data_IF_749140338227
#
_entry.id   IF_749140338227
#
_cell.length_a   1.000
_cell.length_b   1.000
_cell.length_c   1.000
_cell.angle_alpha   90.00
_cell.angle_beta   90.00
_cell.angle_gamma   90.00
#
_symmetry.space_group_name_H-M   'P 1'
#
loop_
_entity.id
_entity.type
_entity.pdbx_description
1 polymer ?
#
# COMPACT_ATOMS: atom_id res chain seq x y z
N UNK A 1 -6.61 33.89 -37.05
CA UNK A 1 -6.60 34.60 -36.04
C UNK A 1 -7.60 34.35 -35.26
N UNK A 2 -8.34 32.90 -34.91
CA UNK A 2 -9.59 32.24 -34.34
C UNK A 2 -9.64 32.04 -32.87
N UNK A 3 -10.46 32.64 -32.60
CA UNK A 3 -11.05 32.28 -30.81
C UNK A 3 -11.48 31.12 -30.76
N UNK A 4 -11.56 30.74 -29.72
CA UNK A 4 -12.53 29.05 -29.01
C UNK A 4 -12.56 29.35 -27.52
N UNK A 5 -13.45 29.71 -27.45
CA UNK A 5 -14.27 29.89 -25.66
C UNK A 5 -14.23 28.27 -25.06
N UNK A 6 -14.00 27.83 -24.25
CA UNK A 6 -13.96 27.14 -22.99
C UNK A 6 -15.81 27.81 -22.38
N UNK A 7 -16.80 27.00 -22.24
CA UNK A 7 -17.43 27.20 -21.56
C UNK A 7 -17.22 26.72 -20.18
N UNK A 8 -17.42 27.26 -19.01
CA UNK A 8 -17.88 26.68 -17.87
C UNK A 8 -19.15 26.06 -17.84
N UNK A 9 -19.00 24.61 -17.14
CA UNK A 9 -20.07 23.89 -16.49
C UNK A 9 -20.08 23.56 -15.16
N UNK A 10 -20.97 24.95 -14.30
CA UNK A 10 -21.43 24.41 -13.15
C UNK A 10 -22.39 23.72 -12.57
N UNK A 11 -22.29 22.89 -12.16
CA UNK A 11 -23.81 21.77 -11.75
C UNK A 11 -23.65 21.47 -10.22
N UNK A 12 -24.63 22.31 -9.83
CA UNK A 12 -25.31 22.10 -8.65
C UNK A 12 -26.07 20.52 -8.85
N UNK A 13 -26.16 20.36 -7.62
CA UNK A 13 -27.16 19.02 -7.71
C UNK A 13 -27.86 18.77 -6.43
N UNK A 14 -28.86 19.33 -6.50
CA UNK A 14 -30.21 19.55 -5.78
C UNK A 14 -30.36 17.96 -5.30
N UNK A 15 -30.40 17.68 -4.23
CA UNK A 15 -31.18 16.07 -3.60
C UNK A 15 -32.57 16.14 -3.74
N UNK A 16 -33.18 14.85 -4.46
CA UNK A 16 -34.26 14.46 -4.23
C UNK A 16 -35.19 13.16 -4.31
N UNK A 17 -35.42 12.79 -2.67
CA UNK A 17 -35.68 11.88 -2.25
C UNK A 17 -37.21 11.02 -2.94
N UNK A 18 -36.62 9.62 -2.99
CA UNK A 18 -37.92 9.09 -3.26
C UNK A 18 -37.86 7.38 -2.74
N UNK A 19 -38.96 6.87 -1.89
CA UNK A 19 -39.64 5.75 -1.20
C UNK A 19 -39.27 4.49 -2.05
N UNK A 20 -39.28 3.53 -1.95
CA UNK A 20 -39.52 2.82 -0.72
C UNK A 20 -40.97 2.06 -0.84
N UNK A 21 -40.40 0.23 -1.40
CA UNK A 21 -41.22 -0.89 -1.85
C UNK A 21 -40.71 -1.70 -1.98
N UNK A 22 -40.16 -2.78 -2.26
CA UNK A 22 -40.34 -3.55 -0.92
C UNK A 22 -40.83 -5.25 -2.07
N UNK A 23 -40.30 -6.34 -0.71
CA UNK A 23 -40.35 -7.64 -1.17
C UNK A 23 -40.08 -8.59 -2.05
N UNK A 24 -40.10 -9.88 -2.43
CA UNK A 24 -39.43 -10.79 -1.46
C UNK A 24 -39.07 -12.37 -2.41
N UNK A 25 -38.02 -12.77 -1.75
CA UNK A 25 -38.34 -14.26 -1.79
C UNK A 25 -38.53 -15.60 -2.65
N UNK A 26 -37.55 -16.35 -3.21
CA UNK A 26 -38.01 -17.39 -3.30
C UNK A 26 -37.36 -18.46 -3.74
N UNK A 27 -36.46 -19.50 -3.19
CA UNK A 27 -35.60 -20.18 -3.87
C UNK A 27 -36.05 -21.71 -4.23
N UNK A 28 -35.54 -22.66 -5.04
CA UNK A 28 -36.31 -23.67 -5.25
C UNK A 28 -35.34 -24.17 -6.04
N UNK A 29 -34.50 -25.28 -5.59
CA UNK A 29 -33.94 -26.53 -5.54
C UNK A 29 -34.99 -27.61 -6.27
N UNK A 30 -34.26 -28.17 -7.38
CA UNK A 30 -34.37 -29.63 -7.70
C UNK A 30 -33.21 -30.25 -7.70
N UNK A 31 -32.97 -31.38 -7.36
CA UNK A 31 -31.98 -32.50 -7.47
C UNK A 31 -32.78 -33.89 -7.86
N UNK A 32 -32.24 -34.60 -8.83
CA UNK A 32 -32.21 -35.47 -8.65
C UNK A 32 -32.48 -36.97 -9.63
N UNK A 33 -31.28 -37.93 -9.49
CA UNK A 33 -31.32 -39.19 -10.15
C UNK A 33 -31.28 -39.56 -11.33
N UNK A 34 -31.02 -40.65 -12.06
CA UNK A 34 -29.48 -41.33 -11.54
C UNK A 34 -29.18 -42.02 -12.61
N UNK A 35 -28.13 -43.15 -12.09
CA UNK A 35 -27.82 -44.83 -12.50
C UNK A 35 -27.97 -45.18 -14.12
N UNK A 36 -26.73 -45.52 -14.36
CA UNK A 36 -25.62 -46.48 -14.56
C UNK A 36 -26.26 -47.85 -14.91
N UNK A 37 -25.30 -48.03 -15.99
CA UNK A 37 -24.87 -49.39 -16.20
C UNK A 37 -24.48 -50.03 -17.49
N UNK A 38 -22.81 -50.77 -17.18
CA UNK A 38 -21.95 -51.40 -18.05
C UNK A 38 -21.82 -51.99 -19.55
N UNK A 39 -20.94 -52.56 -20.03
CA UNK A 39 -19.96 -52.98 -19.75
C UNK A 39 -18.70 -53.32 -20.98
N UNK A 40 -17.80 -53.30 -20.49
CA UNK A 40 -16.34 -54.78 -21.34
C UNK A 40 -15.95 -53.81 -22.08
N UNK A 41 -14.68 -53.91 -22.07
CA UNK A 41 -13.00 -53.96 -22.46
C UNK A 41 -12.94 -53.87 -24.11
N UNK A 42 -11.61 -53.56 -24.33
CA UNK A 42 -10.74 -54.34 -24.98
C UNK A 42 -9.45 -53.12 -25.35
N UNK A 43 -8.06 -53.64 -25.29
CA UNK A 43 -7.05 -53.15 -25.95
C UNK A 43 -6.62 -52.36 -27.08
N UNK A 44 -6.03 -51.46 -26.88
CA UNK A 44 -4.44 -51.69 -27.28
C UNK A 44 -3.64 -50.10 -27.60
N UNK A 45 -2.62 -50.11 -27.00
CA UNK A 45 -1.40 -49.07 -27.92
C UNK A 45 -1.41 -47.41 -27.78
N UNK A 46 -0.87 -46.42 -26.59
CA UNK A 46 0.15 -45.84 -27.25
C UNK A 46 -0.17 -44.81 -27.49
N UNK A 47 0.19 -43.52 -26.94
CA UNK A 47 0.41 -42.15 -27.32
C UNK A 47 1.16 -41.35 -26.24
N UNK A 48 2.30 -41.26 -26.38
CA UNK A 48 3.03 -40.38 -25.48
C UNK A 48 2.36 -38.90 -25.62
N UNK A 49 1.96 -38.12 -24.07
CA UNK A 49 1.54 -36.52 -24.10
C UNK A 49 1.39 -36.72 -22.55
N UNK A 50 2.27 -36.81 -21.14
CA UNK A 50 2.33 -36.52 -20.05
C UNK A 50 3.00 -35.54 -19.66
N UNK A 51 2.00 -33.82 -20.25
CA UNK A 51 2.78 -33.13 -19.53
C UNK A 51 2.93 -33.08 -18.01
N UNK A 52 3.75 -32.96 -17.33
CA UNK A 52 4.23 -32.89 -16.21
C UNK A 52 3.63 -31.72 -15.48
N UNK A 53 2.64 -31.78 -15.33
CA UNK A 53 1.41 -30.72 -13.97
C UNK A 53 2.37 -30.94 -12.92
N UNK A 54 3.53 -30.50 -13.09
CA UNK A 54 4.17 -30.04 -11.50
C UNK A 54 3.41 -28.98 -11.23
N UNK A 55 2.43 -28.79 -10.69
CA UNK A 55 1.93 -28.51 -9.67
C UNK A 55 2.72 -28.06 -8.63
N UNK A 56 4.22 -27.09 -8.76
CA UNK A 56 4.76 -27.40 -7.72
C UNK A 56 4.43 -26.48 -6.59
N UNK A 57 3.41 -27.16 -5.34
CA UNK A 57 2.67 -26.62 -4.55
C UNK A 57 3.64 -26.52 -3.50
N UNK A 58 4.18 -25.06 -3.12
CA UNK A 58 5.39 -24.56 -2.14
C UNK A 58 4.99 -25.34 -0.55
N UNK A 59 5.71 -25.92 0.24
CA UNK A 59 5.98 -26.65 1.41
C UNK A 59 5.53 -26.02 2.52
N UNK A 60 4.71 -26.41 3.34
CA UNK A 60 4.61 -25.85 5.06
C UNK A 60 6.58 -25.13 4.95
N UNK A 61 6.16 -23.56 5.59
CA UNK A 61 7.24 -22.55 5.93
C UNK A 61 7.72 -22.10 4.21
N UNK A 62 7.38 -22.17 3.20
CA UNK A 62 8.35 -21.61 2.33
C UNK A 62 6.96 -20.24 1.49
N UNK A 63 7.79 -19.58 1.54
CA UNK A 63 6.70 -18.18 0.31
C UNK A 63 5.74 -18.95 0.00
N UNK A 64 4.35 -18.70 -0.13
CA UNK A 64 3.30 -18.84 -0.88
C UNK A 64 2.55 -18.30 -1.72
N UNK A 65 2.45 -16.96 -0.34
CA UNK A 65 1.52 -15.55 -0.60
C UNK A 65 2.72 -14.46 -0.46
N UNK A 66 2.30 -13.39 -0.80
CA UNK A 66 2.79 -11.61 -0.29
C UNK A 66 1.36 -11.50 -0.17
N UNK A 67 1.57 -10.08 1.03
CA UNK A 67 0.40 -9.00 1.44
C UNK A 67 1.13 -8.12 1.68
N UNK A 68 0.59 -7.17 1.86
CA UNK A 68 0.41 -5.65 1.92
C UNK A 68 -0.86 -4.76 2.64
N UNK A 69 -0.34 -4.27 4.09
CA UNK A 69 -1.60 -3.63 4.41
C UNK A 69 -0.93 -1.97 5.55
N UNK A 70 -1.60 -1.26 5.64
CA UNK A 70 -1.40 -0.27 5.48
C UNK A 70 -2.29 0.57 6.60
N UNK A 71 -1.99 1.74 7.80
CA UNK A 71 -3.34 2.59 8.50
C UNK A 71 -2.07 4.06 8.05
N UNK A 72 -3.27 4.56 7.96
CA UNK A 72 -3.12 5.96 7.39
C UNK A 72 -3.99 7.25 8.50
N UNK A 73 -2.38 7.78 8.64
CA UNK A 73 -3.67 9.46 9.51
C UNK A 73 -3.29 10.37 9.71
N UNK A 74 -4.38 11.74 9.87
CA UNK A 74 -3.82 12.54 9.81
C UNK A 74 -3.95 13.58 11.22
N UNK A 75 -4.36 12.53 12.16
CA UNK A 75 -4.43 12.74 13.54
C UNK A 75 -3.38 13.95 14.32
N UNK A 76 -1.85 13.73 13.95
CA UNK A 76 -1.47 15.08 14.45
C UNK A 76 -1.02 16.21 13.62
N UNK A 77 -1.49 16.61 12.88
CA UNK A 77 -1.80 17.42 11.90
C UNK A 77 -2.24 18.63 13.05
N UNK A 78 -1.34 19.87 12.98
CA UNK A 78 -1.60 21.01 13.47
C UNK A 78 -2.27 21.97 12.83
N UNK A 79 -3.14 23.15 13.70
CA UNK A 79 -3.70 24.42 13.18
C UNK A 79 -2.80 25.13 13.67
N UNK A 80 -2.71 26.39 12.63
CA UNK A 80 -2.14 27.67 13.16
C UNK A 80 -2.96 28.44 14.13
N UNK A 81 -2.19 28.48 16.01
CA UNK A 81 -2.96 29.40 16.60
C UNK A 81 -1.96 29.44 17.62
N UNK A 82 -2.06 30.99 17.69
CA UNK A 82 -1.13 31.92 18.38
C UNK A 82 0.35 32.18 17.83
N UNK A 83 1.40 31.77 18.67
CA UNK A 83 2.73 30.62 18.18
C UNK A 83 2.77 29.73 17.71
N UNK A 84 1.60 28.93 17.13
CA UNK A 84 1.78 27.94 16.83
C UNK A 84 1.67 27.76 15.16
N UNK A 85 2.42 27.22 14.69
CA UNK A 85 2.18 26.99 12.82
C UNK A 85 1.69 25.86 12.12
N UNK A 86 1.31 26.20 11.31
CA UNK A 86 0.65 25.28 10.80
C UNK A 86 1.21 24.03 10.42
N UNK A 87 0.95 22.95 10.65
CA UNK A 87 1.46 21.21 9.93
C UNK A 87 0.96 20.33 9.54
N UNK A 88 0.97 19.75 8.48
CA UNK A 88 0.40 18.27 8.14
C UNK A 88 1.45 17.30 8.27
N UNK A 89 0.77 16.43 9.24
CA UNK A 89 1.19 15.26 9.66
C UNK A 89 0.61 13.98 9.06
N UNK A 90 1.32 13.17 8.10
CA UNK A 90 0.54 11.69 7.73
C UNK A 90 1.48 10.85 8.25
N UNK A 91 1.14 10.67 8.73
CA UNK A 91 1.73 8.31 9.49
C UNK A 91 0.65 7.40 8.75
N UNK A 92 1.52 6.83 7.99
CA UNK A 92 1.26 5.85 7.57
C UNK A 92 2.10 3.99 7.73
N UNK A 93 1.53 3.56 8.98
CA UNK A 93 2.13 2.51 9.41
C UNK A 93 1.72 1.46 8.24
N UNK A 94 2.75 0.11 7.73
CA UNK A 94 2.89 -0.29 6.78
C UNK A 94 3.45 -1.32 7.48
N UNK A 95 2.82 -2.75 6.88
CA UNK A 95 2.94 -4.28 7.19
C UNK A 95 3.01 -4.42 5.47
N UNK A 96 4.02 -4.89 5.37
CA UNK A 96 4.45 -6.53 4.43
C UNK A 96 4.32 -7.67 4.99
N UNK A 97 3.60 -8.71 4.81
CA UNK A 97 3.93 -9.83 5.31
C UNK A 97 4.20 -11.02 3.82
N UNK A 98 4.88 -11.87 4.27
CA UNK A 98 5.22 -13.52 2.82
C UNK A 98 4.33 -14.28 4.16
N UNK A 99 3.49 -15.16 3.43
CA UNK A 99 2.64 -16.33 3.98
C UNK A 99 2.81 -17.83 3.64
N UNK A 100 2.93 -18.77 4.53
CA UNK A 100 2.91 -19.99 4.06
C UNK A 100 1.42 -20.62 3.34
N UNK A 101 1.43 -21.92 2.80
CA UNK A 101 0.37 -22.46 2.55
C UNK A 101 -0.86 -22.60 4.07
N UNK A 102 -0.46 -22.40 4.67
CA UNK A 102 -1.32 -22.70 5.80
C UNK A 102 -1.51 -21.49 6.50
N UNK A 103 -1.17 -19.97 5.96
CA UNK A 103 -1.66 -18.82 6.55
C UNK A 103 -0.33 -18.27 7.52
N UNK A 104 0.21 -18.91 7.86
CA UNK A 104 1.15 -18.37 8.85
C UNK A 104 2.44 -17.84 8.20
N UNK A 105 3.13 -16.75 8.78
CA UNK A 105 3.57 -15.67 8.56
C UNK A 105 5.24 -16.40 8.47
N UNK A 106 6.15 -16.31 7.29
CA UNK A 106 7.04 -16.96 6.88
C UNK A 106 8.30 -15.37 7.08
N UNK A 107 8.05 -14.48 6.49
CA UNK A 107 8.41 -13.10 7.13
C UNK A 107 7.84 -11.69 6.79
N UNK A 108 8.22 -11.11 7.35
CA UNK A 108 7.35 -9.62 8.14
C UNK A 108 8.45 -8.52 8.15
N UNK A 109 8.02 -7.21 7.41
CA UNK A 109 8.51 -5.78 7.58
C UNK A 109 7.33 -5.25 7.72
N UNK A 110 7.98 -4.40 9.07
CA UNK A 110 7.05 -3.54 9.45
C UNK A 110 7.68 -1.97 9.27
N UNK A 111 6.98 -0.84 9.08
CA UNK A 111 7.52 0.66 9.12
C UNK A 111 6.55 1.08 9.37
N UNK A 112 6.64 2.66 9.20
CA UNK A 112 6.51 3.82 9.58
C UNK A 112 6.72 5.21 8.39
N UNK A 113 6.01 5.30 7.79
CA UNK A 113 6.10 6.67 7.14
C UNK A 113 6.12 7.91 8.02
N UNK A 114 6.71 8.91 8.83
CA UNK A 114 6.15 9.74 8.98
C UNK A 114 6.40 11.05 8.33
N UNK A 115 5.36 11.25 7.96
CA UNK A 115 5.94 12.65 6.83
C UNK A 115 5.07 13.88 7.17
N UNK A 116 5.63 14.91 7.35
CA UNK A 116 5.13 16.18 7.87
C UNK A 116 5.75 17.44 6.70
N UNK A 117 4.66 18.55 6.51
CA UNK A 117 5.16 19.42 5.55
C UNK A 117 4.66 20.70 6.36
N UNK A 118 5.01 21.65 6.56
CA UNK A 118 5.32 22.82 7.54
C UNK A 118 4.84 23.86 6.69
N UNK A 119 4.48 24.81 7.35
CA UNK A 119 3.93 26.15 6.87
C UNK A 119 4.10 27.49 7.35
N UNK A 120 5.04 28.47 6.83
CA UNK A 120 5.17 29.61 7.41
C UNK A 120 3.81 30.49 7.74
N UNK A 121 4.44 31.55 8.79
CA UNK A 121 3.11 32.72 8.95
C UNK A 121 2.31 33.25 7.75
N UNK A 122 2.80 33.14 6.53
CA UNK A 122 2.00 33.03 5.54
C UNK A 122 1.46 32.43 4.78
N UNK A 123 1.65 31.27 5.56
CA UNK A 123 1.13 29.55 4.79
C UNK A 123 1.81 29.50 3.49
N UNK A 124 3.01 30.00 3.44
CA UNK A 124 3.64 29.04 2.59
C UNK A 124 4.49 27.92 2.84
N UNK A 125 4.49 27.06 2.02
CA UNK A 125 5.56 25.50 2.37
C UNK A 125 6.81 26.24 2.70
N UNK A 126 6.91 25.81 4.08
CA UNK A 126 8.10 26.06 4.93
C UNK A 126 9.37 24.77 4.63
N UNK A 127 8.92 23.57 4.43
CA UNK A 127 9.30 22.00 4.45
C UNK A 127 10.19 22.29 2.95
N UNK A 128 11.35 21.29 2.70
CA UNK A 128 11.74 21.33 1.11
C UNK A 128 11.27 20.44 0.71
N UNK A 129 10.42 20.64 -0.22
CA UNK A 129 9.66 19.40 -0.86
C UNK A 129 10.43 18.52 -2.23
N UNK A 130 11.74 18.69 -2.03
CA UNK A 130 12.52 17.94 -2.72
C UNK A 130 13.47 17.00 -1.92
N UNK A 131 13.40 16.82 -0.50
CA UNK A 131 14.47 16.13 0.58
C UNK A 131 13.52 15.06 -0.08
N UNK A 132 14.71 13.87 0.51
CA UNK A 132 14.48 12.43 0.35
C UNK A 132 13.95 12.05 2.06
N UNK A 133 12.96 12.00 1.89
CA UNK A 133 11.76 11.80 2.25
C UNK A 133 11.74 10.11 3.26
N UNK A 134 12.53 9.77 4.41
CA UNK A 134 12.63 8.56 4.78
C UNK A 134 11.35 8.20 5.88
N UNK A 135 11.51 6.62 6.00
CA UNK A 135 10.20 6.26 6.86
C UNK A 135 11.63 5.91 7.91
N UNK A 136 10.58 5.70 9.40
CA UNK A 136 11.74 5.27 10.31
C UNK A 136 12.32 3.83 10.56
N UNK A 137 12.21 3.36 9.26
CA UNK A 137 13.45 2.09 8.86
C UNK A 137 14.61 2.78 8.23
N UNK A 138 14.17 3.42 7.75
CA UNK A 138 15.21 3.69 6.72
C UNK A 138 15.93 5.13 7.24
N UNK A 139 15.36 5.74 8.23
CA UNK A 139 16.32 6.80 9.59
C UNK A 139 17.03 6.01 10.17
N UNK A 140 16.93 4.55 11.06
CA UNK A 140 17.34 4.01 11.71
C UNK A 140 17.70 4.80 12.83
N UNK A 141 18.92 4.84 13.28
CA UNK A 141 19.33 5.46 14.18
C UNK A 141 19.28 7.02 14.38
N UNK A 142 19.07 7.75 12.84
CA UNK A 142 18.90 9.22 12.81
C UNK A 142 17.19 9.27 13.27
N UNK A 143 16.75 8.35 12.98
CA UNK A 143 14.66 8.60 13.92
C UNK A 143 15.13 9.10 15.58
N UNK A 144 16.20 8.53 16.31
CA UNK A 144 16.81 9.11 17.63
C UNK A 144 15.99 8.83 18.62
N UNK A 145 14.96 7.62 18.76
CA UNK A 145 13.85 7.25 19.25
C UNK A 145 14.50 6.99 20.76
N UNK A 146 15.77 6.20 20.33
CA UNK A 146 16.47 5.60 21.74
C UNK A 146 16.71 6.23 23.14
N UNK A 147 17.04 8.08 22.75
CA UNK A 147 16.78 9.02 24.00
C UNK A 147 15.98 8.72 24.62
N UNK A 148 14.49 8.59 24.32
CA UNK A 148 12.72 8.64 24.80
C UNK A 148 12.60 7.27 25.07
N UNK A 149 13.52 6.02 24.72
CA UNK A 149 13.08 4.93 25.06
C UNK A 149 13.39 4.72 26.52
N UNK A 150 12.64 3.93 26.85
CA UNK A 150 12.49 3.87 28.72
C UNK A 150 13.47 1.85 28.54
N UNK A 151 13.43 1.49 27.11
CA UNK A 151 14.61 -0.01 27.33
C UNK A 151 15.51 0.42 26.26
N UNK A 152 15.98 1.90 25.89
CA UNK A 152 17.30 1.93 25.11
C UNK A 152 17.48 1.80 23.82
N UNK A 153 16.10 0.91 23.08
CA UNK A 153 16.27 0.70 21.70
C UNK A 153 15.53 1.44 21.14
N UNK A 154 16.22 1.83 19.60
CA UNK A 154 15.57 2.20 18.44
C UNK A 154 14.41 1.52 17.75
N UNK A 155 13.66 2.81 16.98
CA UNK A 155 11.61 2.33 17.05
C UNK A 155 12.37 1.27 16.08
N UNK A 156 13.34 0.93 15.05
CA UNK A 156 13.29 -0.02 13.87
C UNK A 156 13.70 -1.54 14.64
N UNK A 157 14.84 -1.29 15.83
CA UNK A 157 15.19 -2.41 16.76
C UNK A 157 13.27 -2.75 17.21
N UNK A 158 12.98 -2.32 17.71
CA UNK A 158 11.10 -2.50 18.58
C UNK A 158 10.13 -3.28 17.39
N UNK A 159 10.33 -2.95 16.52
CA UNK A 159 9.55 -3.16 15.05
C UNK A 159 9.87 -4.13 14.77
N UNK A 160 11.16 -4.62 14.59
CA UNK A 160 11.88 -6.13 14.49
C UNK A 160 11.78 -7.37 15.46
N UNK A 161 11.64 -7.10 16.54
CA UNK A 161 11.47 -7.50 17.94
C UNK A 161 9.95 -8.20 17.49
N UNK A 162 9.31 -7.07 17.42
CA UNK A 162 7.82 -7.09 17.28
C UNK A 162 7.39 -8.34 15.43
N UNK A 163 8.12 -7.78 14.53
CA UNK A 163 8.18 -8.72 13.38
C UNK A 163 8.82 -10.17 13.60
N UNK A 164 10.11 -10.07 14.43
CA UNK A 164 10.24 -11.79 15.46
C UNK A 164 9.48 -12.86 16.01
N UNK A 165 8.82 -11.75 16.36
CA UNK A 165 7.17 -12.89 17.09
C UNK A 165 6.41 -13.23 16.71
N UNK A 166 5.70 -12.48 15.18
CA UNK A 166 4.68 -12.79 14.64
C UNK A 166 5.38 -13.90 13.45
N UNK A 167 6.66 -14.24 13.55
CA UNK A 167 7.01 -15.36 12.49
C UNK A 167 6.38 -16.65 13.27
N UNK A 168 6.23 -17.48 11.88
CA UNK A 168 5.38 -18.90 12.32
C UNK A 168 4.17 -18.79 12.97
N UNK A 169 3.15 -17.52 13.49
CA UNK A 169 1.94 -17.59 13.50
C UNK A 169 0.88 -17.13 12.42
N UNK A 170 -0.70 -17.64 12.65
CA UNK A 170 -1.51 -17.51 12.34
C UNK A 170 -1.92 -16.22 12.57
N UNK A 171 -2.47 -15.18 11.79
CA UNK A 171 -3.40 -13.76 11.89
C UNK A 171 -4.05 -13.72 13.41
N UNK A 172 -4.78 -15.21 13.18
CA UNK A 172 -5.92 -14.94 14.40
C UNK A 172 -4.68 -14.94 15.87
N UNK A 173 -3.79 -15.69 15.84
CA UNK A 173 -2.66 -15.61 16.51
C UNK A 173 -2.30 -14.46 17.33
N UNK A 174 -1.49 -13.62 15.77
CA UNK A 174 -1.10 -12.59 16.00
C UNK A 174 -2.31 -11.15 16.80
N UNK A 175 -3.72 -11.17 16.17
CA UNK A 175 -4.94 -10.41 16.30
C UNK A 175 -5.25 -10.86 17.91
N UNK A 176 -4.72 -12.07 18.44
CA UNK A 176 -5.01 -12.74 19.73
C UNK A 176 -3.77 -12.00 20.79
N UNK A 177 -3.24 -11.13 20.32
CA UNK A 177 -2.16 -10.90 21.06
C UNK A 177 -2.54 -10.14 22.62
N UNK A 178 -1.74 -10.20 23.89
CA UNK A 178 -2.28 -9.61 24.89
C UNK A 178 -1.81 -8.07 24.32
N UNK A 179 -2.25 -7.19 25.32
CA UNK A 179 -1.94 -6.03 25.27
C UNK A 179 -1.97 -5.38 26.53
N UNK A 180 -1.52 -4.35 27.25
CA UNK A 180 -2.25 -2.78 28.34
C UNK A 180 -2.09 -2.05 28.01
N UNK A 181 -2.63 -0.93 28.62
CA UNK A 181 -2.41 0.42 28.51
C UNK A 181 -0.92 0.61 29.43
N UNK A 182 -0.40 1.73 28.90
CA UNK A 182 0.87 1.88 29.46
C UNK A 182 0.53 3.50 29.61
N UNK A 183 -0.09 4.48 28.91
CA UNK A 183 -0.14 6.26 28.84
C UNK A 183 -1.53 6.22 28.15
N UNK A 184 -1.82 7.52 27.88
CA UNK A 184 -2.50 7.55 26.26
C UNK A 184 -2.14 7.44 25.62
N UNK A 185 -0.87 7.53 25.18
CA UNK A 185 -0.24 7.94 23.60
C UNK A 185 0.07 6.40 23.22
N UNK A 186 -0.13 5.51 24.48
CA UNK A 186 0.56 4.19 23.89
C UNK A 186 -0.51 3.09 24.72
N UNK A 187 -1.92 2.97 24.21
CA UNK A 187 -2.69 2.62 24.74
C UNK A 187 -2.94 0.88 24.58
N UNK A 188 -2.24 0.58 23.54
CA UNK A 188 -1.72 -1.14 23.57
C UNK A 188 -0.36 -1.61 23.52
N UNK A 189 0.05 -1.59 24.44
CA UNK A 189 1.72 -1.95 24.39
C UNK A 189 1.85 -3.18 24.88
N UNK A 190 3.00 -4.12 24.25
CA UNK A 190 2.12 -5.92 24.17
C UNK A 190 2.33 -5.84 26.10
N UNK A 191 1.82 -7.18 26.21
CA UNK A 191 1.86 -7.88 27.54
C UNK A 191 2.24 -9.37 27.12
N UNK A 192 3.35 -9.36 26.42
CA UNK A 192 3.79 -10.73 26.27
C UNK A 192 4.73 -10.78 26.60
N UNK A 193 5.02 -11.83 27.79
CA UNK A 193 6.79 -12.26 28.27
C UNK A 193 7.97 -11.54 27.00
N UNK A 194 7.98 -12.55 26.08
CA UNK A 194 9.01 -12.08 25.14
C UNK A 194 8.94 -11.09 24.52
N UNK A 195 8.06 -9.68 24.35
CA UNK A 195 7.98 -8.74 23.85
C UNK A 195 8.71 -7.80 24.72
N UNK A 196 7.55 -7.67 26.39
CA UNK A 196 7.63 -6.54 27.39
C UNK A 196 9.08 -6.00 27.47
N UNK A 197 9.76 -6.52 27.27
CA UNK A 197 11.44 -6.00 27.26
C UNK A 197 11.95 -5.63 25.74
N UNK A 198 11.12 -5.77 24.98
CA UNK A 198 11.69 -4.95 23.64
C UNK A 198 10.83 -4.69 22.82
N UNK A 199 9.63 -4.38 23.25
CA UNK A 199 8.78 -3.28 22.05
C UNK A 199 7.68 -2.73 23.36
N UNK A 200 7.73 -1.12 23.32
CA UNK A 200 7.42 -0.41 23.99
C UNK A 200 5.85 0.39 23.44
N UNK A 201 6.41 0.19 22.21
CA UNK A 201 5.12 1.09 21.19
C UNK A 201 3.86 0.67 21.20
N UNK A 202 3.09 1.55 21.03
CA UNK A 202 1.48 0.87 20.52
C UNK A 202 1.58 0.11 19.55
N UNK A 203 0.86 -1.38 19.27
CA UNK A 203 0.87 -2.14 18.75
C UNK A 203 -0.28 -2.50 17.91
N UNK A 204 -1.29 -2.08 18.09
CA UNK A 204 -2.73 -1.75 16.74
C UNK A 204 -2.59 -2.05 16.08
N UNK A 205 -2.28 -0.58 15.75
CA UNK A 205 -1.92 -0.62 14.17
C UNK A 205 -1.33 -1.67 13.31
N UNK A 206 -0.42 -2.01 13.72
CA UNK A 206 0.57 -3.15 13.25
C UNK A 206 -0.33 -4.05 13.08
N UNK A 207 -0.86 -4.45 14.32
CA UNK A 207 -1.93 -6.12 14.54
C UNK A 207 -3.11 -5.53 13.08
N UNK A 208 -3.85 -4.80 13.25
CA UNK A 208 -4.51 -4.65 12.50
C UNK A 208 -4.18 -4.12 10.69
N UNK A 209 -2.76 -4.18 10.46
CA UNK A 209 -2.34 -4.10 9.29
C UNK A 209 -1.60 -5.40 8.65
N UNK A 210 -1.19 -6.31 9.55
CA UNK A 210 -1.04 -7.74 9.67
C UNK A 210 -2.42 -8.23 9.12
N UNK A 211 -3.31 -7.95 9.66
CA UNK A 211 -4.60 -8.29 9.00
C UNK A 211 -4.86 -8.03 7.70
N UNK A 212 -5.21 -7.20 7.30
CA UNK A 212 -5.27 -6.48 6.00
C UNK A 212 -4.14 -6.95 5.15
N UNK A 213 -3.42 -6.84 5.06
CA UNK A 213 -2.09 -7.81 4.58
C UNK A 213 -2.50 -9.37 4.01
N UNK A 214 -2.84 -9.96 4.86
CA UNK A 214 -3.71 -11.25 4.70
C UNK A 214 -4.85 -11.46 4.09
N UNK A 215 -5.60 -10.45 4.37
CA UNK A 215 -6.83 -10.05 3.29
C UNK A 215 -6.29 -9.89 1.83
N UNK A 216 -5.47 -8.87 1.74
CA UNK A 216 -5.04 -8.29 0.58
C UNK A 216 -4.06 -9.67 -0.07
N UNK A 217 -3.79 -10.67 0.26
CA UNK A 217 -2.65 -11.33 0.06
C UNK A 217 -2.86 -12.08 -1.51
N UNK A 218 -1.88 -11.90 -2.04
CA UNK A 218 -1.74 -12.60 -3.49
C UNK A 218 -0.99 -13.96 -3.61
N UNK A 219 -0.91 -14.90 -4.83
CA UNK A 219 -0.27 -16.24 -4.41
C UNK A 219 1.11 -15.90 -5.41
N UNK A 220 2.23 -15.85 -5.24
CA UNK A 220 3.59 -15.85 -5.78
C UNK A 220 3.96 -17.46 -6.57
N UNK A 221 4.84 -17.29 -7.67
CA UNK A 221 5.29 -18.11 -8.42
C UNK A 221 6.35 -18.54 -7.17
N UNK A 222 6.26 -19.86 -7.49
CA UNK A 222 6.79 -21.16 -6.72
C UNK A 222 8.26 -20.95 -7.04
N UNK A 223 9.44 -21.42 -5.79
CA UNK A 223 10.67 -20.86 -5.53
C UNK A 223 10.84 -19.36 -4.75
N UNK A 224 9.92 -18.97 -4.21
CA UNK A 224 10.15 -17.67 -3.23
C UNK A 224 10.82 -17.90 -2.43
N UNK A 225 12.10 -17.48 -2.35
CA UNK A 225 13.07 -17.88 -1.01
C UNK A 225 13.32 -16.66 -0.44
N UNK A 226 13.10 -15.39 -0.95
CA UNK A 226 13.21 -13.84 -0.05
C UNK A 226 12.43 -13.01 -0.23
N UNK A 227 12.08 -11.83 0.94
CA UNK A 227 11.25 -11.06 0.81
C UNK A 227 11.52 -9.36 1.24
N UNK A 228 10.95 -8.83 1.01
CA UNK A 228 11.15 -7.37 0.96
C UNK A 228 10.19 -6.07 0.93
N UNK A 229 10.36 -4.98 1.34
CA UNK A 229 9.53 -4.08 1.52
C UNK A 229 10.14 -2.75 1.12
N UNK A 230 9.52 -1.89 -0.16
CA UNK A 230 10.38 -1.00 -0.23
C UNK A 230 9.19 0.44 -0.24
N UNK A 231 9.96 1.66 0.01
CA UNK A 231 9.22 2.55 0.00
C UNK A 231 9.50 3.84 -0.77
N UNK A 232 8.49 4.93 -1.00
CA UNK A 232 9.14 5.94 -1.42
C UNK A 232 8.29 7.07 -1.09
N UNK A 233 8.60 7.94 -0.07
CA UNK A 233 7.93 9.30 -0.09
C UNK A 233 8.42 10.49 -0.67
N UNK A 234 7.06 10.82 -1.22
CA UNK A 234 7.24 11.98 -1.95
C UNK A 234 6.00 13.58 -1.72
N UNK A 235 6.63 14.84 -1.26
CA UNK A 235 5.93 16.07 -1.12
C UNK A 235 5.60 17.30 -1.96
N UNK A 236 5.77 16.59 -2.83
CA UNK A 236 6.29 17.54 -4.20
C UNK A 236 4.84 18.52 -4.90
N UNK A 237 3.60 17.44 -4.39
CA UNK A 237 2.48 18.36 -5.06
C UNK A 237 1.43 19.12 -3.69
N UNK A 238 2.39 19.40 -2.45
CA UNK A 238 2.41 20.05 -1.72
C UNK A 238 1.96 21.90 -2.02
N UNK A 239 1.44 22.09 -1.20
CA UNK A 239 1.37 24.13 -1.96
C UNK A 239 0.96 25.14 -0.86
N UNK A 240 1.25 26.09 -0.87
CA UNK A 240 0.82 26.67 0.08
C UNK A 240 -0.16 28.10 -0.36
N UNK A 241 -0.34 28.69 0.57
CA UNK A 241 -1.58 29.61 -0.32
C UNK A 241 -1.07 30.59 -1.10
N UNK A 242 -1.76 30.57 -1.88
CA UNK A 242 -1.13 31.06 -3.23
C UNK A 242 -2.83 32.03 -3.82
N UNK A 243 -2.59 33.20 -4.85
CA UNK A 243 -3.70 33.38 -6.13
C UNK A 243 -3.20 32.85 -7.21
N UNK A 244 -4.04 32.44 -8.10
CA UNK A 244 -3.67 32.01 -9.54
C UNK A 244 -4.79 32.80 -10.56
N UNK A 245 -4.46 33.15 -11.77
CA UNK A 245 -5.61 33.20 -12.47
C UNK A 245 -7.38 34.26 -11.83
N UNK A 246 -6.46 35.02 -10.61
CA UNK A 246 -7.60 35.72 -9.59
C UNK A 246 -8.67 35.00 -8.69
N UNK A 247 -7.83 33.32 -8.58
CA UNK A 247 -8.85 32.61 -8.06
C UNK A 247 -7.34 31.94 -6.12
N UNK A 248 -8.35 32.49 -5.57
CA UNK A 248 -7.08 31.89 -4.10
C UNK A 248 -7.39 30.49 -4.20
N UNK A 249 -5.95 29.90 -4.32
CA UNK A 249 -5.59 28.43 -3.65
C UNK A 249 -5.20 28.72 -2.53
N UNK A 250 -5.66 27.62 -1.68
CA UNK A 250 -5.84 27.32 -0.05
C UNK A 250 -4.47 26.63 -0.10
N UNK A 251 -4.00 26.89 1.23
CA UNK A 251 -2.27 25.72 1.34
C UNK A 251 -3.43 24.10 1.28
N UNK A 252 -2.27 23.23 0.68
CA UNK A 252 -2.88 21.90 0.93
C UNK A 252 -1.53 20.93 0.95
N UNK A 253 -1.42 20.21 2.04
CA UNK A 253 -0.11 19.10 2.33
C UNK A 253 -0.62 18.14 0.92
N UNK A 254 0.11 17.28 0.05
CA UNK A 254 -0.24 16.57 -0.96
C UNK A 254 1.16 15.78 -0.06
N UNK A 255 1.17 14.07 1.02
CA UNK A 255 1.65 13.11 1.08
C UNK A 255 1.78 11.95 0.21
N UNK A 256 2.44 11.88 -0.75
CA UNK A 256 2.51 10.19 -1.78
C UNK A 256 3.45 9.02 -0.97
N UNK A 257 3.03 8.14 -0.34
CA UNK A 257 3.75 7.07 -0.04
C UNK A 257 3.47 5.82 -1.04
N UNK A 258 3.93 5.53 -1.72
CA UNK A 258 4.39 4.32 -2.33
C UNK A 258 5.09 3.23 -1.67
N UNK A 259 4.32 1.82 -1.78
CA UNK A 259 4.93 1.15 -1.12
C UNK A 259 4.73 -0.42 -1.77
N UNK A 260 6.12 -1.23 -1.89
CA UNK A 260 6.28 -2.02 -2.97
C UNK A 260 6.65 -3.48 -1.98
N UNK A 261 6.15 -4.46 -2.12
CA UNK A 261 5.81 -5.22 -1.65
C UNK A 261 6.51 -6.87 -2.27
N UNK A 262 7.84 -7.29 -2.59
CA UNK A 262 8.13 -8.45 -3.43
C UNK A 262 9.07 -9.46 -2.49
N UNK A 263 8.27 -10.65 -3.34
CA UNK A 263 8.82 -11.47 -3.28
C UNK A 263 10.20 -12.02 -4.02
N UNK A 264 11.00 -12.36 -4.01
CA UNK A 264 11.89 -13.18 -4.94
C UNK A 264 12.62 -14.99 -4.78
N UNK A 265 12.91 -14.93 -5.88
CA UNK A 265 13.79 -16.36 -5.68
C UNK A 265 14.71 -16.53 -5.32
N UNK A 266 15.57 -17.67 -5.70
CA UNK A 266 16.79 -17.87 -5.24
C UNK A 266 17.79 -17.16 -5.86
N UNK A 267 17.90 -17.03 -7.30
CA UNK A 267 18.26 -16.02 -8.57
C UNK A 267 17.96 -14.75 -8.73
N UNK A 268 17.29 -14.21 -7.50
CA UNK A 268 16.83 -11.90 -7.36
C UNK A 268 15.99 -11.95 -8.13
N UNK A 269 15.28 -12.82 -9.09
CA UNK A 269 13.95 -12.40 -9.97
C UNK A 269 12.91 -12.66 -8.96
N UNK A 270 11.83 -11.86 -9.84
CA UNK A 270 10.63 -11.47 -9.02
C UNK A 270 9.40 -12.53 -9.07
N UNK A 271 9.36 -13.36 -7.60
CA UNK A 271 8.49 -13.97 -7.72
C UNK A 271 6.60 -13.67 -7.66
N UNK A 272 6.67 -12.64 -7.09
CA UNK A 272 5.70 -11.85 -6.99
C UNK A 272 5.69 -10.49 -6.30
N UNK A 273 4.66 -9.24 -6.67
CA UNK A 273 4.61 -7.70 -6.13
C UNK A 273 3.81 -7.10 -6.34
N UNK A 274 3.61 -6.37 -5.05
CA UNK A 274 2.57 -6.13 -5.07
C UNK A 274 2.83 -4.15 -4.66
N UNK A 275 2.02 -3.58 -5.35
CA UNK A 275 2.42 -1.86 -5.56
C UNK A 275 1.23 -1.27 -5.25
N UNK A 276 1.30 -0.28 -4.27
CA UNK A 276 0.19 0.51 -3.61
C UNK A 276 0.99 2.36 -3.34
N UNK A 277 0.00 3.06 -3.07
CA UNK A 277 0.31 4.52 -2.72
C UNK A 277 -0.90 5.06 -2.63
N UNK A 278 -0.63 5.36 -0.53
CA UNK A 278 -1.22 6.46 -0.18
C UNK A 278 -0.76 8.01 -0.58
N UNK A 279 -1.82 8.03 -1.23
CA UNK A 279 -1.88 9.66 -1.86
C UNK A 279 -2.82 10.67 -0.65
N UNK A 280 -2.27 10.73 -0.01
CA UNK A 280 -2.85 11.54 1.55
C UNK A 280 -2.74 13.32 1.13
N UNK A 281 -4.34 13.83 1.54
CA UNK A 281 -3.82 15.48 1.22
C UNK A 281 -4.60 15.94 2.69
N UNK A 282 -3.65 16.80 2.98
CA UNK A 282 -4.48 17.78 4.22
C UNK A 282 -4.63 18.78 4.05
N UNK A 283 -5.55 19.55 4.25
CA UNK A 283 -6.43 20.68 3.48
C UNK A 283 -6.38 21.42 4.36
N UNK A 284 -6.07 22.89 4.50
CA UNK A 284 -6.09 24.19 5.14
C UNK A 284 -6.81 25.08 4.69
N UNK A 285 -7.82 25.85 5.93
CA UNK A 285 -8.61 27.02 5.27
C UNK A 285 -7.00 28.31 5.36
N UNK A 286 -7.50 29.26 4.92
CA UNK A 286 -7.25 30.54 4.89
C UNK A 286 -6.39 31.41 6.17
N UNK A 287 -6.51 30.55 7.22
CA UNK A 287 -6.07 30.89 8.55
C UNK A 287 -5.21 29.85 8.99
N UNK A 288 -4.97 29.24 8.20
CA UNK A 288 -3.85 27.71 8.68
C UNK A 288 -4.49 26.88 9.19
N UNK A 289 -6.26 26.79 9.65
CA UNK A 289 -6.83 25.54 10.07
C UNK A 289 -6.94 24.23 9.25
N UNK A 290 -6.79 23.26 10.31
CA UNK A 290 -6.98 22.09 9.44
C UNK A 290 -8.57 21.70 8.97
N UNK A 291 -8.91 21.51 7.80
CA UNK A 291 -10.14 21.43 7.15
C UNK A 291 -10.42 19.86 6.81
N UNK A 292 -9.30 19.00 6.60
CA UNK A 292 -10.07 17.85 6.43
C UNK A 292 -9.91 17.20 7.66
N UNK A 293 -10.94 16.17 7.82
CA UNK A 293 -11.49 15.54 9.15
C UNK A 293 -10.21 14.53 9.32
N UNK A 294 -9.92 14.73 10.73
CA UNK A 294 -8.97 13.89 11.59
C UNK A 294 -9.01 12.90 11.79
N UNK A 295 -10.14 12.42 11.74
CA UNK A 295 -10.65 10.70 12.26
C UNK A 295 -11.53 10.00 11.07
N UNK A 296 -11.49 10.66 10.05
CA UNK A 296 -11.66 10.05 8.63
C UNK A 296 -10.68 8.57 8.26
N UNK A 297 -11.22 7.95 7.85
CA UNK A 297 -10.38 6.50 7.23
C UNK A 297 -9.83 7.19 6.41
N UNK A 298 -9.24 6.51 6.05
CA UNK A 298 -7.69 7.68 4.58
C UNK A 298 -7.08 6.23 3.73
N UNK A 299 -7.76 5.74 2.64
CA UNK A 299 -7.57 4.80 1.59
C UNK A 299 -6.53 5.49 0.99
N UNK A 300 -5.43 4.04 0.73
CA UNK A 300 -5.10 4.12 -0.42
C UNK A 300 -5.50 4.24 -1.75
N UNK A 301 -4.89 4.00 -3.28
CA UNK A 301 -5.57 3.88 -4.28
C UNK A 301 -5.51 2.84 -4.63
N UNK A 302 -4.99 1.30 -3.84
CA UNK A 302 -5.61 0.47 -3.96
C UNK A 302 -7.16 -0.04 -3.34
N UNK A 303 -7.80 0.43 -2.34
CA UNK A 303 -8.33 0.58 -1.40
C UNK A 303 -9.55 1.24 -1.96
N UNK A 304 -8.99 2.42 -2.50
CA UNK A 304 -10.34 2.92 -3.02
C UNK A 304 -10.63 2.41 -4.97
N UNK A 305 -9.70 1.49 -5.48
CA UNK A 305 -10.24 0.68 -6.65
C UNK A 305 -11.02 1.74 -7.31
N UNK A 306 -12.03 1.23 -7.53
CA UNK A 306 -12.93 2.18 -8.62
C UNK A 306 -13.21 3.95 -8.24
N UNK A 307 -13.09 3.74 -6.92
CA UNK A 307 -13.63 4.88 -6.65
C UNK A 307 -12.43 5.83 -6.54
N UNK A 308 -11.18 5.48 -6.60
CA UNK A 308 -10.00 6.42 -6.81
C UNK A 308 -10.82 7.43 -8.51
N UNK A 309 -11.25 6.66 -9.55
CA UNK A 309 -12.10 7.57 -10.66
C UNK A 309 -10.85 7.36 -11.46
N UNK A 310 -9.71 7.18 -11.56
CA UNK A 310 -8.86 7.02 -12.83
C UNK A 310 -9.38 6.57 -13.97
N UNK A 311 -10.33 6.19 -14.19
CA UNK A 311 -10.97 5.03 -15.48
C UNK A 311 -11.07 6.07 -16.18
N UNK A 312 -11.62 7.12 -15.60
CA UNK A 312 -12.62 8.63 -16.98
C UNK A 312 -11.36 9.24 -17.51
N UNK A 313 -9.89 9.23 -17.37
CA UNK A 313 -9.21 10.11 -17.56
C UNK A 313 -7.97 9.24 -18.11
N UNK A 314 -7.95 7.65 -17.90
CA UNK A 314 -7.16 6.80 -18.43
C UNK A 314 -7.58 6.48 -19.56
N UNK A 315 -6.59 6.76 -20.54
CA UNK A 315 -6.66 6.41 -22.55
C UNK A 315 -6.89 5.05 -22.62
N UNK A 316 -7.08 3.77 -21.86
CA UNK A 316 -7.08 2.57 -21.54
C UNK A 316 -8.26 2.53 -21.05
N UNK A 317 -9.06 3.12 -20.60
CA UNK A 317 -9.95 2.84 -19.52
C UNK A 317 -9.82 1.69 -18.24
N UNK A 318 -8.84 1.76 -17.56
CA UNK A 318 -8.29 1.05 -16.34
C UNK A 318 -7.93 1.77 -15.65
N UNK A 319 -8.40 1.98 -14.11
CA UNK A 319 -8.24 2.22 -13.14
C UNK A 319 -7.28 2.17 -12.71
N UNK A 320 -6.20 3.09 -11.44
CA UNK A 320 -5.06 2.99 -10.83
C UNK A 320 -4.45 1.74 -10.94
N UNK A 321 -5.16 1.15 -9.91
CA UNK A 321 -4.96 -0.37 -9.14
C UNK A 321 -4.99 -1.01 -10.60
N UNK A 322 -5.72 -1.68 -10.91
CA UNK A 322 -5.47 -1.92 -12.38
C UNK A 322 -4.33 -1.95 -13.25
N UNK A 323 -3.42 -1.21 -12.90
CA UNK A 323 -2.38 -0.87 -13.88
C UNK A 323 -1.29 -0.80 -12.97
N UNK A 324 -1.55 -0.72 -11.60
CA UNK A 324 -0.11 -0.97 -10.50
C UNK A 324 -0.49 -2.43 -10.61
N UNK A 325 -1.34 -3.47 -10.58
CA UNK A 325 -1.01 -4.67 -10.56
C UNK A 325 -1.10 -5.12 -11.79
N UNK A 326 -1.09 -4.62 -13.20
CA UNK A 326 -0.15 -5.16 -14.55
C UNK A 326 1.16 -4.79 -14.77
N UNK A 327 1.22 -3.93 -13.86
CA UNK A 327 2.94 -3.87 -13.63
C UNK A 327 3.52 -4.54 -13.04
N UNK A 328 2.72 -4.90 -11.69
CA UNK A 328 3.55 -5.96 -10.74
C UNK A 328 3.69 -7.19 -11.47
N UNK A 329 2.85 -7.70 -12.52
CA UNK A 329 2.45 -9.03 -13.07
C UNK A 329 3.77 -9.11 -13.74
N UNK A 330 4.09 -7.90 -14.58
CA UNK A 330 4.93 -8.18 -15.86
C UNK A 330 6.32 -8.26 -14.75
N UNK A 331 6.33 -7.31 -13.73
CA UNK A 331 7.72 -8.02 -13.31
C UNK A 331 8.33 -9.62 -12.82
N UNK A 332 7.02 -10.27 -12.58
CA UNK A 332 7.50 -11.47 -12.18
C UNK A 332 7.73 -12.16 -12.97
N UNK A 333 9.09 -13.06 -12.83
CA UNK A 333 10.12 -13.53 -13.52
C UNK A 333 10.98 -12.82 -14.01
N UNK A 334 11.55 -11.72 -14.07
CA UNK A 334 12.39 -10.39 -13.92
C UNK A 334 13.40 -10.45 -13.07
N UNK A 335 14.36 -10.07 -13.46
CA UNK A 335 15.40 -9.35 -12.87
C UNK A 335 14.97 -8.00 -12.46
N UNK A 336 15.80 -7.54 -11.23
CA UNK A 336 15.71 -5.91 -10.79
C UNK A 336 16.39 -5.19 -11.78
N UNK A 337 17.49 -5.54 -12.24
CA UNK A 337 17.88 -5.09 -13.56
C UNK A 337 17.51 -5.41 -15.11
N UNK A 338 16.96 -6.01 -14.80
CA UNK A 338 15.78 -6.09 -16.44
C UNK A 338 15.39 -4.97 -16.39
N UNK A 339 14.10 -4.74 -14.80
CA UNK A 339 12.73 -4.17 -14.62
C UNK A 339 13.57 -2.45 -14.42
N UNK A 340 14.82 -2.19 -13.69
CA UNK A 340 15.31 -0.80 -14.05
C UNK A 340 15.76 -0.60 -15.67
N UNK A 341 15.71 -1.15 -16.37
CA UNK A 341 15.99 -1.00 -17.89
C UNK A 341 15.10 -1.13 -18.51
N UNK A 342 14.14 -1.08 -17.90
CA UNK A 342 12.48 -0.64 -18.29
C UNK A 342 12.94 0.64 -19.86
N UNK A 343 11.92 0.16 -20.90
CA UNK A 343 11.78 1.81 -21.62
C UNK A 343 10.95 2.32 -21.28
N UNK A 344 10.87 3.48 -20.92
CA UNK A 344 9.83 4.58 -20.61
C UNK A 344 9.81 5.71 -21.58
N UNK A 345 8.84 6.53 -21.88
CA UNK A 345 9.04 7.78 -22.47
C UNK A 345 7.95 8.50 -21.49
N UNK A 346 8.61 9.70 -21.95
CA UNK A 346 7.77 11.03 -21.63
C UNK A 346 6.44 11.34 -22.39
N UNK A 347 4.96 11.02 -21.92
CA UNK A 347 3.66 11.10 -22.38
C UNK A 347 3.60 12.61 -22.05
N UNK A 348 3.53 13.42 -20.75
CA UNK A 348 3.53 14.65 -20.57
C UNK A 348 4.30 14.87 -19.18
N UNK A 349 4.22 16.50 -18.89
CA UNK A 349 4.94 16.65 -17.85
C UNK A 349 4.73 15.90 -16.36
N UNK A 350 3.07 15.85 -16.55
CA UNK A 350 2.70 14.99 -15.22
C UNK A 350 2.82 13.42 -15.18
N UNK A 351 3.32 13.24 -17.03
CA UNK A 351 3.55 11.62 -16.58
C UNK A 351 4.82 11.32 -17.59
N UNK A 352 6.16 11.71 -16.40
CA UNK A 352 7.29 11.76 -17.12
C UNK A 352 8.11 10.51 -17.65
N UNK A 353 7.38 9.26 -17.26
CA UNK A 353 8.19 8.20 -17.41
C UNK A 353 6.86 6.85 -17.72
N UNK A 354 6.26 7.01 -18.92
CA UNK A 354 5.34 6.18 -18.72
C UNK A 354 5.94 4.17 -19.62
N UNK A 355 5.62 3.50 -19.30
CA UNK A 355 5.78 1.97 -19.64
C UNK A 355 6.25 2.05 -21.59
N UNK A 356 6.97 2.03 -22.27
CA UNK A 356 7.06 2.04 -23.89
C UNK A 356 7.63 0.15 -24.27
N UNK A 357 7.35 -0.43 -23.30
CA UNK A 357 6.88 -1.81 -23.42
C UNK A 357 6.08 -2.15 -24.34
N UNK A 358 5.76 -3.05 -24.96
CA UNK A 358 5.03 -3.29 -25.70
C UNK A 358 3.45 -4.16 -25.15
N UNK A 359 4.11 -5.09 -24.53
CA UNK A 359 2.96 -5.62 -23.47
C UNK A 359 2.84 -4.54 -22.50
N UNK A 360 3.28 -3.67 -21.82
CA UNK A 360 2.33 -2.88 -20.96
C UNK A 360 1.86 -1.67 -21.88
N UNK A 361 2.06 -1.13 -22.84
CA UNK A 361 1.58 -0.14 -23.38
C UNK A 361 0.16 0.07 -23.61
N UNK A 362 -0.54 -1.21 -23.75
CA UNK A 362 -2.28 -1.31 -23.64
C UNK A 362 -2.69 -1.34 -22.16
N UNK A 363 -1.76 -1.73 -20.74
CA UNK A 363 -2.41 -1.76 -19.46
C UNK A 363 -1.36 -1.15 -18.55
N UNK A 364 -0.74 0.06 -19.15
CA UNK A 364 -0.05 0.80 -17.82
C UNK A 364 0.29 2.57 -18.78
N UNK A 365 -0.35 3.10 -18.23
CA UNK A 365 0.12 4.69 -19.04
C UNK A 365 0.53 5.43 -17.97
N UNK A 366 0.59 4.63 -16.34
CA UNK A 366 0.81 5.67 -15.12
C UNK A 366 2.73 5.97 -15.15
N UNK A 367 2.84 6.88 -14.69
CA UNK A 367 4.48 6.90 -14.40
C UNK A 367 4.86 5.96 -13.91
N UNK A 368 5.87 5.06 -14.13
CA UNK A 368 6.79 3.79 -12.45
C UNK A 368 8.01 4.00 -12.38
N UNK A 369 8.04 5.51 -12.58
CA UNK A 369 10.20 5.80 -11.65
C UNK A 369 9.37 5.62 -10.54
N UNK A 370 8.65 5.74 -9.72
CA UNK A 370 8.20 5.87 -8.27
C UNK A 370 8.18 4.34 -7.97
N UNK A 371 7.96 3.24 -8.35
CA UNK A 371 7.60 1.90 -7.90
C UNK A 371 8.72 1.11 -8.57
N UNK A 372 9.64 1.61 -9.58
CA UNK A 372 11.04 0.52 -9.70
C UNK A 372 11.59 1.18 -8.65
N UNK A 373 12.03 2.36 -7.76
CA UNK A 373 12.21 2.30 -6.64
C UNK A 373 12.08 1.88 -6.01
N UNK A 374 11.34 1.83 -5.73
CA UNK A 374 10.28 1.21 -4.80
C UNK A 374 10.71 -0.72 -4.60
N UNK A 375 10.50 -0.75 -5.89
CA UNK A 375 11.19 -2.25 -6.19
C UNK A 375 12.83 -2.12 -5.87
N UNK A 376 13.19 -2.03 -6.08
CA UNK A 376 14.89 -1.77 -5.76
C UNK A 376 15.05 -1.61 -4.20
N UNK A 377 14.37 -0.91 -3.79
CA UNK A 377 15.00 -0.72 -2.19
C UNK A 377 14.12 -2.25 -1.92
N UNK A 378 12.48 -2.60 -1.94
CA UNK A 378 12.22 -4.19 -1.61
C UNK A 378 13.33 -5.01 -1.91
N UNK A 379 13.84 -4.93 -3.18
CA UNK A 379 15.27 -5.98 -2.54
C UNK A 379 16.28 -6.18 -2.37
N UNK A 380 16.86 -4.79 -1.86
CA UNK A 380 17.67 -4.69 -1.24
C UNK A 380 17.31 -4.89 0.61
N UNK A 381 16.50 -4.60 0.75
CA UNK A 381 15.84 -5.14 1.78
C UNK A 381 15.57 -6.43 2.05
N UNK A 382 15.70 -7.36 1.08
CA UNK A 382 14.96 -8.45 1.11
C UNK A 382 15.73 -9.39 1.69
N UNK A 383 15.38 -10.06 3.00
CA UNK A 383 15.85 -11.29 3.75
C UNK A 383 15.22 -12.67 3.85
#
# INVERSE_FOLDING_TARGET
MRKMMYALLVSMVAISMLAGCGSKNSNSNSANSGQSASNESTNNASTNNGATNNADTAASGQIAKIGLGHITSIGSSKDMEGDTLATAQVDTTIVAAAFDKDGKVVKIEIDNAQSKVDYDKDLQVATDLNADNKTKVELGEDYGMKKASSIGKEWYEQAKALGDWMVGKSVDEIKAMKTKAKDDHHPAVPDEADLASTVTMNVSDFIAAVAEAYDNAIDVKAGAEKFGLGNNVSLAKSKGLSTNDGQEVLPAAEVNTVMVATAFDKDGKVAGTIIDNAQTKVNFDKNGKVTSDKNAEIKTKVELGDEYGMKKASSIGKDWYEQARALGDWMVGKSVDEIKGMKTKQKDDAHPAVPDEADLTSSVTISVQDYIAGLVKSFDNAK
#
